data_IF_071300125411
#
_entry.id   IF_071300125411
#
_cell.length_a   1.000
_cell.length_b   1.000
_cell.length_c   1.000
_cell.angle_alpha   90.00
_cell.angle_beta   90.00
_cell.angle_gamma   90.00
#
_symmetry.space_group_name_H-M   'P 1'
#
loop_
_entity.id
_entity.type
_entity.pdbx_description
1 polymer ?
#
# COMPACT_ATOMS: atom_id res chain seq x y z
N UNK A 1 2.55 -17.34 -6.88
CA UNK A 1 3.23 -16.53 -6.13
C UNK A 1 3.70 -16.92 -4.45
N UNK A 2 4.22 -17.42 -3.84
CA UNK A 2 3.90 -17.61 -2.53
C UNK A 2 4.68 -16.61 -1.93
N UNK A 3 3.92 -15.60 -1.48
CA UNK A 3 3.89 -14.37 -0.69
C UNK A 3 4.32 -14.70 0.74
N UNK A 4 3.97 -16.06 1.20
CA UNK A 4 3.89 -16.13 2.92
C UNK A 4 5.46 -16.39 2.78
N UNK A 5 6.09 -16.90 2.08
CA UNK A 5 7.81 -17.48 2.41
C UNK A 5 8.78 -16.29 2.23
N UNK A 6 7.90 -14.77 1.27
CA UNK A 6 9.25 -13.71 1.56
C UNK A 6 8.81 -12.98 2.82
N UNK A 7 7.47 -12.89 2.95
CA UNK A 7 6.78 -12.24 4.25
C UNK A 7 7.71 -13.00 5.74
N UNK A 8 7.93 -14.51 5.78
CA UNK A 8 8.73 -14.63 7.02
C UNK A 8 10.15 -14.75 6.75
N UNK A 9 10.78 -14.87 5.45
CA UNK A 9 12.20 -14.14 5.07
C UNK A 9 12.22 -12.91 5.85
N UNK A 10 11.63 -11.95 5.50
CA UNK A 10 11.71 -10.18 5.83
C UNK A 10 11.39 -10.47 7.51
N UNK A 11 10.44 -11.13 7.86
CA UNK A 11 10.45 -11.24 9.69
C UNK A 11 11.43 -11.43 10.49
N UNK A 12 11.91 -12.64 10.10
CA UNK A 12 13.18 -13.32 9.77
C UNK A 12 14.34 -12.71 9.83
N UNK A 13 14.67 -11.57 9.01
CA UNK A 13 16.05 -10.66 9.24
C UNK A 13 15.50 -9.59 9.91
N UNK A 14 13.89 -9.15 10.08
CA UNK A 14 13.70 -7.89 10.60
C UNK A 14 14.51 -8.32 11.86
N UNK A 15 13.64 -9.25 12.55
CA UNK A 15 13.97 -9.47 14.24
C UNK A 15 15.58 -9.61 14.63
N UNK A 16 16.20 -10.21 13.44
CA UNK A 16 17.50 -10.51 13.60
C UNK A 16 18.54 -9.09 14.27
N UNK A 17 17.60 -7.84 13.08
CA UNK A 17 18.07 -6.39 13.44
C UNK A 17 17.18 -5.88 14.85
N UNK A 18 16.67 -6.49 15.36
CA UNK A 18 15.75 -5.78 16.41
C UNK A 18 14.93 -4.70 15.73
N UNK A 19 13.97 -4.95 14.75
CA UNK A 19 13.27 -4.27 14.36
C UNK A 19 11.84 -4.77 14.95
N UNK A 20 10.89 -4.32 15.12
CA UNK A 20 9.27 -4.34 15.05
C UNK A 20 8.25 -4.71 14.01
N UNK A 21 7.71 -5.70 13.77
CA UNK A 21 7.43 -5.81 12.35
C UNK A 21 6.38 -5.88 12.46
N UNK A 22 4.54 -4.88 12.06
CA UNK A 22 3.77 -5.02 12.57
C UNK A 22 2.62 -5.40 11.51
N UNK A 23 1.92 -6.57 11.16
CA UNK A 23 1.23 -7.03 10.06
C UNK A 23 -0.16 -5.85 10.10
N UNK A 24 -0.29 -5.53 8.93
CA UNK A 24 -1.82 -4.38 8.49
C UNK A 24 -2.73 -5.23 7.64
N UNK A 25 -4.15 -4.72 7.50
CA UNK A 25 -4.74 -5.02 7.14
C UNK A 25 -4.83 -4.32 5.38
N UNK A 26 -4.36 -4.84 4.44
CA UNK A 26 -3.98 -4.77 3.35
C UNK A 26 -5.69 -4.01 2.33
N UNK A 27 -6.27 -4.41 3.14
CA UNK A 27 -7.87 -3.95 1.96
C UNK A 27 -8.42 -2.83 1.54
N UNK A 28 -8.20 -2.56 0.25
CA UNK A 28 -8.95 -1.26 -0.54
C UNK A 28 -7.73 0.11 -0.08
N UNK A 29 -6.34 -0.68 0.14
CA UNK A 29 -5.53 0.67 0.14
C UNK A 29 -4.85 0.57 -0.96
N UNK A 30 -5.17 0.06 -1.79
CA UNK A 30 -4.66 0.33 -3.40
C UNK A 30 -5.62 1.59 -4.32
N UNK A 31 -6.96 1.07 -3.93
CA UNK A 31 -7.93 2.29 -4.43
C UNK A 31 -8.67 3.46 -3.63
N UNK A 32 -8.38 3.29 -2.31
CA UNK A 32 -8.59 4.77 -1.63
C UNK A 32 -7.48 6.11 -1.22
N UNK A 33 -8.22 7.21 -1.68
CA UNK A 33 -7.19 8.26 -1.34
C UNK A 33 -6.88 8.70 -0.39
N UNK A 34 -5.31 8.67 0.04
CA UNK A 34 -4.39 8.99 1.00
C UNK A 34 -4.67 10.28 1.97
N UNK A 35 -5.50 11.37 1.00
CA UNK A 35 -5.85 12.58 1.70
C UNK A 35 -7.14 12.74 1.95
N UNK A 36 -8.24 12.09 1.04
CA UNK A 36 -9.63 12.14 1.36
C UNK A 36 -10.25 11.01 1.35
N UNK A 37 -9.67 9.65 1.37
CA UNK A 37 -10.40 8.44 1.99
C UNK A 37 -11.45 8.33 0.88
N UNK A 38 -11.48 8.59 0.07
CA UNK A 38 -12.65 8.66 -1.40
C UNK A 38 -12.12 7.96 -2.17
N UNK A 39 -12.99 6.76 -3.39
CA UNK A 39 -12.40 5.91 -4.18
C UNK A 39 -12.12 6.74 -5.72
N UNK A 40 -10.71 5.91 -5.63
CA UNK A 40 -9.70 6.74 -6.70
C UNK A 40 -10.31 6.14 -8.10
N UNK A 41 -9.76 6.28 -9.51
CA UNK A 41 -9.95 6.29 -10.78
C UNK A 41 -8.59 6.27 -11.06
N UNK A 42 -8.98 4.96 -12.05
CA UNK A 42 -7.88 4.56 -13.04
C UNK A 42 -7.86 5.71 -14.02
N UNK A 43 -6.38 6.41 -14.55
CA UNK A 43 -6.32 7.69 -15.40
C UNK A 43 -5.22 6.90 -16.35
N UNK A 44 -4.45 5.81 -16.08
CA UNK A 44 -3.45 5.47 -17.02
C UNK A 44 -3.02 4.01 -16.20
N UNK A 45 -2.65 3.28 -17.15
CA UNK A 45 -1.97 1.65 -16.69
C UNK A 45 -0.96 1.74 -14.99
N UNK A 46 -1.80 1.57 -14.17
CA UNK A 46 -1.53 1.38 -12.59
C UNK A 46 -1.23 2.96 -11.76
N UNK A 47 -1.63 3.99 -12.90
CA UNK A 47 -1.57 5.22 -12.40
C UNK A 47 -3.29 5.90 -12.32
N UNK A 48 -3.22 6.55 -10.98
CA UNK A 48 -4.23 6.43 -10.14
C UNK A 48 -5.02 8.14 -9.98
N UNK A 49 -6.06 8.84 -10.21
CA UNK A 49 -6.65 10.19 -9.82
C UNK A 49 -7.69 9.93 -9.08
N UNK A 50 -7.47 11.04 -7.96
CA UNK A 50 -9.00 10.83 -7.20
C UNK A 50 -9.55 11.96 -7.85
N UNK A 51 -10.96 11.93 -8.02
CA UNK A 51 -11.75 12.99 -8.59
C UNK A 51 -12.59 13.90 -7.78
N UNK A 52 -12.09 13.74 -6.29
CA UNK A 52 -12.54 14.79 -5.44
C UNK A 52 -11.03 16.12 -4.72
N UNK A 53 -10.32 15.47 -4.89
CA UNK A 53 -9.22 16.35 -4.13
C UNK A 53 -7.62 16.38 -5.45
N UNK A 54 -7.46 15.83 -6.41
CA UNK A 54 -7.11 16.21 -7.70
C UNK A 54 -5.46 15.73 -7.34
N UNK A 55 -5.70 14.47 -6.53
CA UNK A 55 -4.24 13.65 -6.05
C UNK A 55 -4.31 12.46 -7.03
N UNK A 56 -2.92 12.68 -7.51
CA UNK A 56 -2.61 11.71 -8.73
C UNK A 56 -0.94 10.89 -8.11
N UNK A 57 -0.72 9.64 -8.59
CA UNK A 57 -0.13 9.21 -8.05
C UNK A 57 0.10 7.08 -8.21
N UNK A 58 1.07 6.56 -8.77
CA UNK A 58 1.04 4.99 -8.73
C UNK A 58 -0.06 4.13 -7.86
N UNK A 59 -0.34 3.31 -8.32
CA UNK A 59 -0.80 2.41 -7.37
C UNK A 59 -0.57 2.04 -6.08
N UNK A 60 0.79 1.38 -6.46
CA UNK A 60 1.48 1.04 -5.39
C UNK A 60 2.18 1.93 -4.88
N UNK A 61 2.38 3.23 -4.64
CA UNK A 61 2.77 4.27 -3.87
C UNK A 61 1.41 4.68 -3.01
N UNK A 62 0.14 4.71 -3.69
CA UNK A 62 -0.89 5.05 -3.03
C UNK A 62 -1.14 3.77 -1.73
N UNK A 63 -0.83 2.60 -2.70
CA UNK A 63 -1.04 1.17 -1.39
C UNK A 63 -0.34 1.47 0.03
N UNK A 64 0.95 1.93 -0.57
CA UNK A 64 2.13 1.85 0.68
C UNK A 64 1.27 3.38 1.79
N UNK A 65 0.99 4.53 0.97
CA UNK A 65 0.61 5.46 1.90
C UNK A 65 -0.65 5.12 3.05
N UNK A 66 -1.57 4.14 2.53
CA UNK A 66 -2.34 3.88 3.08
C UNK A 66 -2.70 2.49 4.40
N UNK A 67 -1.65 1.86 3.96
CA UNK A 67 -1.15 0.92 4.68
C UNK A 67 0.16 1.16 5.75
N UNK A 68 0.41 2.65 6.30
CA UNK A 68 0.90 3.20 7.62
C UNK A 68 0.44 3.20 8.21
#
# INVERSE_FOLDING_TARGET
>A
MQYRRVQCWIVWQAKKHGFIVKFVNPSYSSVSCPKCNKKMREVSYRYFRCPSCGYENDRDVIAIMNLS
#
